data_IF_700523373449
#
_entry.id   IF_700523373449
#
_cell.length_a   1.000
_cell.length_b   1.000
_cell.length_c   1.000
_cell.angle_alpha   90.00
_cell.angle_beta   90.00
_cell.angle_gamma   90.00
#
_symmetry.space_group_name_H-M   'P 1'
#
loop_
_entity.id
_entity.type
_entity.pdbx_description
1 polymer ?
#
# COMPACT_ATOMS: atom_id res chain seq x y z
N UNK A 1 -0.54 -1.95 22.06
CA UNK A 1 -0.31 -2.26 20.73
C UNK A 1 1.34 -2.39 20.16
N UNK A 2 2.16 -3.76 20.25
CA UNK A 2 3.27 -4.00 19.35
C UNK A 2 3.25 -3.21 18.34
N UNK A 3 4.09 -2.24 18.32
CA UNK A 3 4.46 -1.38 17.22
C UNK A 3 6.23 -2.48 17.19
N UNK A 4 6.25 -3.64 17.06
CA UNK A 4 7.60 -4.26 17.05
C UNK A 4 7.91 -5.05 15.48
N UNK A 5 6.73 -4.53 14.59
CA UNK A 5 6.98 -5.24 13.45
C UNK A 5 6.34 -3.84 12.23
N UNK A 6 6.59 -3.08 12.28
CA UNK A 6 6.23 -2.07 11.10
C UNK A 6 6.49 -2.58 9.45
N UNK A 7 6.30 -4.24 9.47
CA UNK A 7 6.10 -4.80 7.98
C UNK A 7 5.57 -5.04 7.75
N UNK A 8 5.81 -4.41 6.21
CA UNK A 8 4.46 -4.60 5.17
C UNK A 8 5.28 -5.26 3.48
N UNK A 9 4.30 -6.24 3.42
CA UNK A 9 4.95 -6.83 2.25
C UNK A 9 4.74 -5.90 0.74
N UNK A 10 5.37 -5.74 0.38
CA UNK A 10 5.48 -4.83 -1.55
C UNK A 10 5.10 -6.19 -2.40
N UNK A 11 3.75 -6.69 -3.04
CA UNK A 11 4.28 -7.73 -4.44
C UNK A 11 4.72 -6.74 -5.09
N UNK A 12 5.44 -6.96 -6.37
CA UNK A 12 5.98 -6.00 -7.27
C UNK A 12 5.88 -6.46 -8.60
N UNK A 13 5.66 -6.18 -10.06
CA UNK A 13 6.53 -6.73 -11.20
C UNK A 13 7.73 -6.48 -11.77
N UNK A 14 8.54 -8.03 -11.57
CA UNK A 14 9.83 -7.97 -11.99
C UNK A 14 10.25 -7.58 -13.24
N UNK A 15 8.90 -7.49 -14.02
CA UNK A 15 9.60 -7.01 -15.56
C UNK A 15 9.67 -5.22 -15.56
N UNK A 16 8.96 -4.36 -14.35
CA UNK A 16 8.39 -2.76 -14.30
C UNK A 16 9.49 -2.32 -13.09
N UNK A 17 9.92 -3.21 -12.44
CA UNK A 17 10.80 -2.67 -10.94
C UNK A 17 11.91 -2.91 -10.75
N UNK A 18 12.81 -2.82 -10.31
CA UNK A 18 13.67 -3.87 -9.33
C UNK A 18 13.23 -3.31 -7.48
N UNK A 19 13.60 -4.65 -7.33
CA UNK A 19 13.31 -4.65 -5.71
C UNK A 19 14.33 -4.29 -5.40
N UNK A 20 15.17 -4.14 -5.50
CA UNK A 20 16.62 -3.51 -5.40
C UNK A 20 16.28 -1.79 -5.07
N UNK A 21 15.55 -1.02 -5.93
CA UNK A 21 15.29 -0.06 -5.92
C UNK A 21 14.48 0.25 -4.91
N UNK A 22 13.37 0.03 -5.04
CA UNK A 22 12.53 -0.08 -3.73
C UNK A 22 13.20 -0.36 -2.55
N UNK A 23 13.83 -1.10 -2.26
CA UNK A 23 14.73 -1.43 -1.39
C UNK A 23 15.48 -0.06 -1.09
N UNK A 24 16.59 0.19 -1.93
CA UNK A 24 17.32 1.42 -1.46
C UNK A 24 16.39 3.13 -0.84
N UNK A 25 15.28 2.93 -1.70
CA UNK A 25 13.89 3.93 -0.87
C UNK A 25 13.65 3.91 0.32
N UNK A 26 13.27 2.57 0.64
CA UNK A 26 12.77 2.24 1.95
C UNK A 26 13.97 2.81 3.05
N UNK A 27 14.76 1.78 2.52
CA UNK A 27 16.09 2.31 3.65
C UNK A 27 16.39 3.44 3.75
N UNK A 28 16.79 4.51 2.67
CA UNK A 28 16.56 5.80 2.86
C UNK A 28 16.06 6.49 4.10
N UNK A 29 14.49 6.01 3.68
CA UNK A 29 13.36 6.78 4.45
C UNK A 29 13.58 6.12 5.92
N UNK A 30 14.76 5.15 6.13
CA UNK A 30 14.99 4.52 7.22
C UNK A 30 13.79 3.83 8.27
N UNK A 31 13.69 2.74 7.21
CA UNK A 31 12.71 1.44 7.21
C UNK A 31 13.73 0.08 6.94
N UNK A 32 13.69 -0.55 7.88
CA UNK A 32 14.14 -1.76 7.32
C UNK A 32 13.43 -2.69 6.61
N UNK A 33 14.10 -3.32 5.16
CA UNK A 33 13.38 -3.82 4.15
C UNK A 33 14.09 -5.20 3.28
N UNK A 34 13.17 -6.22 3.33
CA UNK A 34 13.99 -7.47 2.79
C UNK A 34 13.13 -7.71 1.72
N UNK A 35 13.71 -8.54 0.78
CA UNK A 35 12.71 -9.24 -0.25
C UNK A 35 12.07 -10.66 0.46
N UNK A 36 10.65 -10.83 0.19
CA UNK A 36 10.06 -11.87 0.82
C UNK A 36 10.19 -12.79 -0.29
N UNK A 37 10.33 -14.18 -0.08
CA UNK A 37 10.13 -15.09 -1.11
C UNK A 37 8.57 -16.02 -0.91
N UNK A 38 8.10 -16.46 -2.15
CA UNK A 38 6.84 -16.81 -1.78
C UNK A 38 6.55 -17.49 -0.69
N UNK A 39 7.45 -18.41 -0.59
CA UNK A 39 6.96 -18.83 0.78
C UNK A 39 6.51 -18.23 1.81
N UNK A 40 7.25 -17.52 1.93
CA UNK A 40 7.20 -16.42 3.33
C UNK A 40 5.76 -15.29 3.51
N UNK A 41 5.40 -15.34 2.23
CA UNK A 41 4.37 -14.23 2.24
C UNK A 41 3.10 -15.37 3.15
N UNK A 42 2.43 -14.56 3.93
CA UNK A 42 1.08 -15.32 4.55
C UNK A 42 0.23 -15.67 3.83
N UNK A 43 -0.06 -16.89 3.62
CA UNK A 43 -0.59 -17.28 2.37
C UNK A 43 -2.19 -17.02 2.66
N UNK A 44 -2.69 -16.59 3.34
CA UNK A 44 -4.57 -15.72 3.78
C UNK A 44 -4.33 -14.38 3.44
N UNK A 45 -4.31 -13.55 2.59
CA UNK A 45 -5.05 -12.88 1.71
C UNK A 45 -5.78 -13.08 0.94
N UNK A 46 -6.40 -14.27 1.17
CA UNK A 46 -7.62 -14.67 0.45
C UNK A 46 -8.69 -13.48 0.80
N UNK A 47 -8.26 -12.78 0.34
CA UNK A 47 -9.40 -11.59 -0.09
C UNK A 47 -10.93 -12.21 0.22
N UNK A 48 -11.44 -12.02 1.35
CA UNK A 48 -12.67 -12.33 1.74
C UNK A 48 -13.44 -11.58 0.55
N UNK A 49 -13.96 -12.17 -1.14
CA UNK A 49 -14.09 -11.66 -1.93
C UNK A 49 -15.92 -11.54 -1.88
N UNK A 50 -16.08 -11.62 -0.38
CA UNK A 50 -17.50 -11.01 0.69
C UNK A 50 -17.31 -9.07 -0.37
N UNK A 51 -18.20 -9.17 -1.43
CA UNK A 51 -18.40 -7.84 -2.05
C UNK A 51 -18.18 -6.60 -0.93
N UNK A 52 -17.12 -6.09 -0.89
CA UNK A 52 -17.01 -5.11 -0.70
C UNK A 52 -17.74 -3.61 -1.24
N UNK A 53 -18.81 -3.21 -0.81
CA UNK A 53 -19.46 -2.58 -1.70
C UNK A 53 -19.56 -0.97 -1.62
N UNK A 54 -17.57 -0.66 -1.19
CA UNK A 54 -17.36 0.92 -1.54
C UNK A 54 -17.13 0.97 -2.65
N UNK A 55 -17.54 1.98 -2.99
CA UNK A 55 -17.77 3.04 -4.60
C UNK A 55 -16.07 3.08 -5.03
N UNK A 56 -15.57 3.77 -4.02
CA UNK A 56 -14.38 4.59 -4.18
C UNK A 56 -13.08 3.41 -4.72
N UNK A 57 -13.27 2.26 -3.33
CA UNK A 57 -12.54 0.66 -3.83
C UNK A 57 -12.94 0.29 -5.01
N UNK A 58 -14.38 0.16 -5.70
CA UNK A 58 -14.52 -0.64 -6.77
C UNK A 58 -13.91 -0.36 -8.28
N UNK A 59 -14.04 1.67 -8.01
CA UNK A 59 -13.90 2.49 -8.93
C UNK A 59 -12.40 2.03 -9.26
N UNK A 60 -11.37 1.61 -7.98
CA UNK A 60 -9.97 1.81 -8.41
C UNK A 60 -9.51 0.29 -8.92
N UNK A 61 -10.80 -0.80 -8.37
CA UNK A 61 -10.13 -2.02 -9.24
C UNK A 61 -10.27 -1.97 -10.68
N UNK A 62 -11.45 -1.51 -11.07
CA UNK A 62 -11.88 -1.29 -12.23
C UNK A 62 -10.85 -0.66 -13.27
N UNK A 63 -10.18 0.27 -12.65
CA UNK A 63 -9.15 1.61 -12.94
C UNK A 63 -7.64 0.51 -13.49
N UNK A 64 -7.55 -0.34 -12.10
CA UNK A 64 -6.96 -1.43 -11.95
C UNK A 64 -6.60 -2.41 -13.34
N UNK A 65 -7.59 -3.03 -12.98
CA UNK A 65 -7.92 -4.32 -14.61
C UNK A 65 -7.73 -3.36 -15.61
N UNK A 66 -8.33 -2.12 -16.34
CA UNK A 66 -8.27 -1.49 -16.95
C UNK A 66 -6.85 -1.22 -17.75
N UNK A 67 -6.14 -0.61 -16.72
CA UNK A 67 -4.81 -0.54 -17.28
C UNK A 67 -3.51 -1.33 -16.60
N UNK A 68 -4.04 -2.75 -16.31
CA UNK A 68 -3.08 -3.36 -16.18
C UNK A 68 -2.21 -2.65 -15.09
N UNK A 69 -2.54 -2.20 -14.04
CA UNK A 69 -1.70 -1.76 -12.79
C UNK A 69 -1.85 -2.26 -11.69
N UNK A 70 -0.74 -2.48 -10.50
CA UNK A 70 -1.17 -2.73 -9.43
C UNK A 70 -1.58 -1.80 -8.86
N UNK A 71 -2.41 -1.75 -7.41
CA UNK A 71 -2.98 -0.91 -6.60
C UNK A 71 -2.00 -0.64 -5.61
N UNK A 72 -1.57 0.36 -5.53
CA UNK A 72 -1.67 0.73 -3.89
C UNK A 72 -2.15 1.46 -3.26
N UNK A 73 -2.34 1.41 -1.92
CA UNK A 73 -3.72 1.66 -0.77
C UNK A 73 -3.35 2.38 0.46
N UNK A 74 -3.02 3.70 0.58
CA UNK A 74 -2.31 4.65 1.65
C UNK A 74 -3.72 4.67 2.40
N UNK A 75 -3.67 3.78 3.57
CA UNK A 75 -4.56 4.20 4.58
C UNK A 75 -4.34 5.22 5.74
N UNK A 76 -4.92 6.59 5.56
CA UNK A 76 -4.47 7.44 6.67
C UNK A 76 -5.75 8.18 7.21
N UNK A 77 -5.18 8.69 8.21
CA UNK A 77 -6.79 9.62 8.71
C UNK A 77 -5.83 11.11 8.89
N UNK A 78 -6.93 12.00 8.71
CA UNK A 78 -6.66 13.57 9.17
C UNK A 78 -5.57 13.70 10.16
N UNK A 79 -6.14 13.14 12.05
CA UNK A 79 -4.96 13.23 12.54
C UNK A 79 -4.22 12.79 12.85
N UNK A 80 -3.85 11.78 11.71
CA UNK A 80 -2.22 10.85 11.72
C UNK A 80 -1.39 12.05 11.64
N UNK A 81 -0.35 12.53 12.58
CA UNK A 81 0.96 12.83 12.35
C UNK A 81 1.97 12.15 11.27
N UNK A 82 2.37 10.73 11.62
CA UNK A 82 3.13 9.92 10.90
C UNK A 82 2.69 10.32 8.91
N UNK A 83 1.53 9.99 9.41
CA UNK A 83 0.72 9.85 7.77
C UNK A 83 1.10 11.54 6.69
N UNK A 84 1.07 12.00 7.83
CA UNK A 84 1.29 13.59 6.88
C UNK A 84 2.74 14.16 6.59
N UNK A 85 3.91 13.16 7.44
CA UNK A 85 5.22 13.32 7.23
C UNK A 85 5.23 12.42 5.63
N UNK A 86 4.81 11.56 5.71
CA UNK A 86 4.90 10.87 4.62
C UNK A 86 4.21 11.15 3.60
N UNK A 87 3.07 12.23 3.53
CA UNK A 87 2.33 12.22 2.54
C UNK A 87 4.02 13.53 1.53
N UNK A 88 4.02 14.72 2.72
CA UNK A 88 4.93 15.47 2.26
C UNK A 88 6.53 15.39 1.92
N UNK A 89 7.12 14.10 2.86
CA UNK A 89 8.76 13.84 2.47
C UNK A 89 8.50 12.61 1.73
N UNK A 90 7.87 11.77 1.94
CA UNK A 90 7.96 10.45 0.84
C UNK A 90 7.38 10.69 -0.36
N UNK A 91 6.16 10.92 -0.71
CA UNK A 91 5.03 11.04 -1.56
C UNK A 91 5.59 12.26 -2.95
N UNK A 92 6.22 13.17 -1.65
CA UNK A 92 6.94 14.52 -3.07
C UNK A 92 8.34 14.39 -3.51
N UNK A 93 8.92 13.14 -2.78
CA UNK A 93 10.06 12.51 -3.52
C UNK A 93 10.25 12.53 -5.16
N UNK A 94 11.14 12.95 -6.28
CA UNK A 94 10.83 12.83 -7.39
C UNK A 94 10.80 11.52 -7.65
N UNK A 95 11.50 10.67 -7.20
CA UNK A 95 11.59 8.92 -7.49
C UNK A 95 10.50 8.11 -7.08
N UNK A 96 9.78 8.22 -5.76
CA UNK A 96 8.79 8.12 -5.51
C UNK A 96 7.72 8.54 -6.00
N UNK A 97 7.30 9.41 -6.41
CA UNK A 97 6.74 10.29 -7.28
C UNK A 97 6.66 9.47 -8.76
N UNK A 98 7.82 9.43 -9.40
CA UNK A 98 7.76 8.49 -10.48
C UNK A 98 7.13 6.99 -10.36
N UNK A 99 7.00 6.35 -9.57
CA UNK A 99 7.25 4.43 -9.23
C UNK A 99 5.73 5.10 -9.56
N UNK A 100 4.80 5.72 -8.12
CA UNK A 100 3.43 5.89 -8.12
C UNK A 100 2.83 6.23 -9.33
N UNK A 101 3.23 6.79 -10.27
CA UNK A 101 2.91 6.88 -11.68
C UNK A 101 2.56 5.30 -12.55
N UNK A 102 3.23 4.75 -12.17
CA UNK A 102 3.18 3.02 -12.74
C UNK A 102 2.44 2.26 -12.13
N UNK A 103 1.34 2.51 -11.22
CA UNK A 103 0.78 2.09 -9.96
C UNK A 103 -0.69 2.34 -10.18
N UNK A 104 -1.84 2.23 -9.93
CA UNK A 104 -3.03 2.86 -9.10
C UNK A 104 -3.57 3.06 -7.24
N UNK A 105 -2.80 4.76 -7.14
CA UNK A 105 -2.89 5.04 -5.82
C UNK A 105 -3.80 5.30 -5.49
N UNK A 106 -4.54 5.04 -4.72
CA UNK A 106 -5.84 5.14 -3.82
C UNK A 106 -5.47 5.31 -2.72
N UNK A 107 -6.14 6.55 -1.74
CA UNK A 107 -5.79 6.99 -0.40
C UNK A 107 -6.97 6.99 0.38
N UNK A 108 -6.91 6.81 1.06
CA UNK A 108 -7.95 6.33 1.73
C UNK A 108 -7.96 6.66 3.55
N UNK A 109 -9.33 7.66 3.95
CA UNK A 109 -9.15 8.54 5.52
C UNK A 109 -9.89 7.57 6.01
N UNK A 110 -9.33 6.68 6.72
CA UNK A 110 -10.43 5.19 7.59
C UNK A 110 -11.11 5.98 8.45
N UNK A 111 -11.39 7.01 8.72
CA UNK A 111 -12.50 8.15 9.51
C UNK A 111 -14.03 8.17 8.43
N UNK A 112 -13.74 8.02 7.06
CA UNK A 112 -13.95 8.37 5.95
C UNK A 112 -15.07 6.88 5.66
N UNK A 113 -13.84 5.90 5.70
CA UNK A 113 -14.00 4.48 5.09
C UNK A 113 -13.83 3.11 6.09
N UNK A 114 -14.67 3.37 7.21
CA UNK A 114 -14.51 2.71 8.51
C UNK A 114 -14.27 1.47 7.83
N UNK A 115 -15.05 0.90 7.25
CA UNK A 115 -15.51 -0.61 6.48
C UNK A 115 -14.84 -1.58 5.83
N UNK A 116 -13.68 0.01 4.99
CA UNK A 116 -12.98 -0.33 4.32
C UNK A 116 -11.34 -0.99 4.97
N UNK A 117 -11.13 -0.16 6.01
CA UNK A 117 -10.01 -0.26 7.03
C UNK A 117 -10.44 -1.43 7.85
N UNK A 118 -11.43 -1.87 8.29
CA UNK A 118 -11.84 -3.35 8.65
C UNK A 118 -11.78 -4.34 7.74
N UNK A 119 -12.09 -4.19 6.61
CA UNK A 119 -11.70 -5.37 5.75
C UNK A 119 -10.50 -5.90 5.22
N UNK A 120 -9.36 -4.61 5.27
CA UNK A 120 -8.05 -5.05 5.18
C UNK A 120 -7.24 -5.55 6.80
N UNK A 121 -8.17 -5.15 7.56
CA UNK A 121 -7.41 -5.80 8.97
C UNK A 121 -6.31 -4.90 9.11
N UNK A 122 -6.93 -3.21 8.70
CA UNK A 122 -5.61 -2.24 9.40
C UNK A 122 -5.73 -1.75 10.95
N UNK A 123 -4.94 -2.10 11.59
CA UNK A 123 -5.11 -1.80 13.26
C UNK A 123 -4.06 -0.57 13.37
N UNK A 124 -2.93 -0.29 12.53
CA UNK A 124 -2.63 1.15 12.93
C UNK A 124 -2.28 1.98 11.56
N UNK A 125 -1.73 3.55 11.82
CA UNK A 125 -1.87 4.21 10.43
C UNK A 125 -0.23 4.70 11.06
N UNK A 126 0.23 5.36 9.30
CA UNK A 126 -0.06 4.47 8.30
C UNK A 126 0.06 3.29 7.93
N UNK A 127 -0.76 2.75 7.07
CA UNK A 127 -1.13 1.34 6.52
C UNK A 127 -0.76 1.50 5.15
N UNK A 128 0.06 0.87 4.46
CA UNK A 128 0.40 0.48 3.17
C UNK A 128 -0.06 -0.44 2.37
N UNK A 129 -0.83 -0.74 1.25
CA UNK A 129 -1.37 -2.27 1.30
C UNK A 129 -0.95 -1.99 -0.42
N UNK A 130 -0.40 -3.70 -0.93
CA UNK A 130 -0.01 -3.49 -2.40
C UNK A 130 -1.14 -4.60 -2.74
N UNK A 131 -1.96 -4.33 -3.83
CA UNK A 131 -3.10 -4.77 -4.22
C UNK A 131 -2.61 -5.50 -5.77
N UNK A 132 -2.20 -6.70 -6.25
CA UNK A 132 -2.46 -7.30 -7.92
C UNK A 132 -3.37 -6.65 -8.59
N UNK A 133 -3.29 -6.66 -10.17
CA UNK A 133 -4.35 -5.73 -10.80
C UNK A 133 -5.54 -7.61 -10.50
#
# INVERSE_FOLDING_TARGET
>A
MKLDRDEFVVAFDAGKARPEDLIAIIREAGYTSYVATDETLPADNETNEGSLDDPVYQDTLARAKRENKPIVIDFMASWCVPCKRMEKETFTDPTVASLLEQVVFLKVDTDEHPELAKHFGVEGLPDIRFLKP
#
